data_IF_514436923897
#
_entry.id   IF_514436923897
#
_cell.length_a   1.000
_cell.length_b   1.000
_cell.length_c   1.000
_cell.angle_alpha   90.00
_cell.angle_beta   90.00
_cell.angle_gamma   90.00
#
_symmetry.space_group_name_H-M   'P 1'
#
loop_
_entity.id
_entity.type
_entity.pdbx_description
1 polymer ?
#
# COMPACT_ATOMS: atom_id res chain seq x y z
N UNK A 1 17.90 -20.07 20.25
CA UNK A 1 17.48 -20.20 18.88
C UNK A 1 16.61 -18.92 18.05
N UNK A 2 14.91 -19.08 18.55
CA UNK A 2 14.17 -17.84 18.67
C UNK A 2 14.46 -16.40 18.46
N UNK A 3 15.19 -15.76 19.25
CA UNK A 3 15.89 -14.34 19.27
C UNK A 3 16.50 -14.07 17.83
N UNK A 4 17.77 -15.27 17.58
CA UNK A 4 18.74 -14.67 16.05
C UNK A 4 17.92 -15.62 15.08
N UNK A 5 17.20 -15.73 14.86
CA UNK A 5 16.13 -15.93 13.79
C UNK A 5 15.11 -14.65 13.64
N UNK A 6 14.07 -14.55 14.29
CA UNK A 6 13.98 -13.32 14.39
C UNK A 6 14.48 -11.86 13.71
N UNK A 7 15.65 -11.86 14.54
CA UNK A 7 16.62 -10.42 14.62
C UNK A 7 17.13 -10.54 13.02
N UNK A 8 17.68 -11.95 12.34
CA UNK A 8 17.78 -12.20 10.93
C UNK A 8 16.98 -11.83 10.37
N UNK A 9 15.37 -11.98 10.45
CA UNK A 9 14.41 -11.53 9.26
C UNK A 9 13.66 -10.14 9.44
N UNK A 10 14.23 -9.67 10.57
CA UNK A 10 13.96 -7.80 10.90
C UNK A 10 14.98 -7.04 9.73
N UNK A 11 16.18 -7.58 10.40
CA UNK A 11 17.46 -6.64 9.54
C UNK A 11 17.24 -6.78 8.34
N UNK A 12 16.91 -7.81 7.64
CA UNK A 12 16.45 -8.02 5.95
C UNK A 12 15.39 -7.09 5.75
N UNK A 13 14.07 -7.27 6.71
CA UNK A 13 13.11 -6.05 5.88
C UNK A 13 13.56 -4.70 6.16
N UNK A 14 14.49 -4.47 7.41
CA UNK A 14 14.38 -3.19 7.41
C UNK A 14 15.50 -2.34 6.30
N UNK A 15 16.71 -3.09 6.24
CA UNK A 15 17.50 -3.00 4.94
C UNK A 15 16.69 -2.71 3.69
N UNK A 16 15.45 -3.11 3.08
CA UNK A 16 15.02 -3.35 2.45
C UNK A 16 14.04 -1.76 2.11
N UNK A 17 13.58 -1.18 3.34
CA UNK A 17 13.13 0.05 3.87
C UNK A 17 14.11 0.84 3.47
N UNK A 18 15.15 1.04 4.46
CA UNK A 18 16.54 1.76 3.99
C UNK A 18 16.84 2.15 3.49
N UNK A 19 16.70 1.66 2.27
CA UNK A 19 17.32 1.57 0.90
C UNK A 19 16.85 2.50 -0.15
N UNK A 20 15.62 2.42 0.24
CA UNK A 20 14.06 2.78 -0.76
C UNK A 20 13.89 1.94 -1.60
N UNK A 21 14.39 0.51 -1.76
CA UNK A 21 14.19 -0.36 -2.39
C UNK A 21 13.25 -1.48 -1.66
N UNK A 22 11.58 -0.92 -1.87
CA UNK A 22 10.39 -1.66 -1.53
C UNK A 22 10.52 -3.31 -2.10
N UNK A 23 10.99 -3.06 -3.78
CA UNK A 23 10.77 -4.17 -4.47
C UNK A 23 11.90 -5.30 -3.87
N UNK A 24 13.06 -5.10 -3.67
CA UNK A 24 13.90 -6.29 -3.06
C UNK A 24 13.27 -6.70 -2.31
N UNK A 25 12.36 -5.68 -0.75
CA UNK A 25 12.27 -6.62 0.53
C UNK A 25 9.96 -7.37 -0.20
N UNK A 26 9.97 -7.21 -0.70
CA UNK A 26 9.01 -7.64 -1.07
C UNK A 26 9.21 -9.16 -1.85
N UNK A 27 10.19 -9.02 -2.73
CA UNK A 27 10.71 -10.42 -3.50
C UNK A 27 11.42 -10.93 -2.36
N UNK A 28 11.89 -10.55 -1.24
CA UNK A 28 12.47 -11.73 -0.50
C UNK A 28 11.13 -12.10 0.58
N UNK A 29 10.31 -11.78 1.19
CA UNK A 29 9.01 -11.81 1.74
C UNK A 29 8.23 -12.92 0.74
N UNK A 30 7.83 -12.85 -0.84
CA UNK A 30 7.52 -13.78 -1.55
C UNK A 30 8.19 -14.97 -1.73
N UNK A 31 9.75 -14.78 -1.98
CA UNK A 31 10.60 -16.02 -1.39
C UNK A 31 10.52 -17.03 0.06
N UNK A 32 10.17 -16.20 1.16
CA UNK A 32 9.73 -16.98 2.00
C UNK A 32 8.56 -17.74 2.22
N UNK A 33 7.42 -16.96 1.50
CA UNK A 33 5.88 -17.79 1.31
C UNK A 33 5.85 -18.64 0.22
N UNK A 34 7.02 -18.79 -0.33
CA UNK A 34 6.76 -19.77 -1.71
C UNK A 34 5.83 -19.18 -2.80
N UNK A 35 5.49 -17.80 -2.68
CA UNK A 35 4.68 -17.02 -3.15
C UNK A 35 5.09 -17.34 -4.80
N UNK A 36 4.68 -17.77 -5.82
CA UNK A 36 5.07 -17.85 -7.11
C UNK A 36 3.84 -16.82 -7.74
N UNK A 37 4.44 -15.65 -8.30
CA UNK A 37 3.40 -15.24 -9.13
C UNK A 37 2.60 -15.94 -10.24
N UNK A 38 1.47 -16.32 -10.12
CA UNK A 38 0.75 -16.52 -11.15
C UNK A 38 0.31 -15.43 -11.40
N UNK A 39 0.27 -14.68 -13.62
CA UNK A 39 -0.47 -14.03 -13.81
C UNK A 39 -1.87 -14.37 -13.90
N UNK A 40 -2.73 -14.12 -12.77
CA UNK A 40 -3.92 -14.36 -13.06
C UNK A 40 -4.56 -13.18 -14.10
N UNK A 41 -4.89 -13.70 -15.40
CA UNK A 41 -5.63 -12.71 -16.54
C UNK A 41 -7.18 -13.09 -15.80
N UNK A 42 -7.85 -11.64 -15.67
CA UNK A 42 -9.03 -11.46 -15.04
C UNK A 42 -10.07 -11.24 -16.53
N UNK A 43 -10.24 -12.55 -16.86
CA UNK A 43 -11.52 -12.52 -18.01
C UNK A 43 -12.51 -11.82 -17.81
N UNK A 44 -12.76 -12.07 -16.38
CA UNK A 44 -14.23 -12.02 -15.83
C UNK A 44 -14.40 -11.05 -14.42
N UNK A 45 -15.55 -10.78 -13.49
CA UNK A 45 -15.91 -10.15 -12.74
C UNK A 45 -17.44 -10.43 -12.22
N UNK A 46 -17.45 -11.32 -11.12
CA UNK A 46 -18.87 -11.19 -10.90
C UNK A 46 -18.97 -10.35 -9.63
N UNK A 47 -19.83 -9.28 -9.76
CA UNK A 47 -20.58 -8.69 -9.02
C UNK A 47 -22.10 -8.46 -8.55
N UNK A 48 -22.54 -9.06 -7.47
CA UNK A 48 -23.70 -9.50 -6.91
C UNK A 48 -24.24 -10.47 -7.94
N UNK A 49 -25.25 -10.65 -8.65
CA UNK A 49 -25.58 -11.39 -9.43
C UNK A 49 -25.12 -11.14 -11.02
N UNK A 50 -24.53 -10.15 -11.52
CA UNK A 50 -24.00 -9.46 -12.68
C UNK A 50 -22.48 -10.48 -13.24
N UNK A 51 -22.21 -10.89 -13.86
CA UNK A 51 -20.93 -10.65 -14.59
C UNK A 51 -20.28 -9.94 -15.34
N UNK A 52 -19.20 -8.93 -15.94
CA UNK A 52 -18.50 -7.99 -16.39
C UNK A 52 -17.45 -8.29 -16.56
N UNK A 53 -17.09 -8.97 -18.12
CA UNK A 53 -16.31 -9.25 -19.00
C UNK A 53 -15.52 -8.64 -19.80
N UNK A 54 -15.90 -6.73 -19.87
CA UNK A 54 -15.29 -5.99 -20.59
C UNK A 54 -14.39 -5.78 -19.92
N UNK A 55 -12.93 -5.14 -20.46
CA UNK A 55 -12.03 -4.58 -19.43
C UNK A 55 -12.17 -3.56 -19.12
N UNK A 56 -12.87 -2.31 -19.73
CA UNK A 56 -13.27 -0.86 -19.00
C UNK A 56 -14.26 -0.84 -17.81
N UNK A 57 -15.31 -1.84 -18.26
CA UNK A 57 -15.91 -2.18 -17.41
C UNK A 57 -15.75 -2.42 -15.80
N UNK A 58 -14.33 -3.78 -16.25
CA UNK A 58 -13.89 -4.20 -15.40
C UNK A 58 -13.38 -3.10 -14.55
N UNK A 59 -12.39 -2.39 -15.05
CA UNK A 59 -11.30 -1.17 -14.49
C UNK A 59 -12.35 -0.42 -13.93
N UNK A 60 -12.94 0.12 -14.16
CA UNK A 60 -14.13 0.93 -13.45
C UNK A 60 -14.92 0.43 -12.02
N UNK A 61 -15.19 -0.84 -11.86
CA UNK A 61 -15.59 -1.50 -11.02
C UNK A 61 -14.68 -1.87 -9.78
N UNK A 62 -13.24 -1.99 -10.75
CA UNK A 62 -12.24 -2.39 -9.49
C UNK A 62 -12.12 -0.79 -8.81
N UNK A 63 -12.05 0.12 -9.52
CA UNK A 63 -11.64 1.44 -9.20
C UNK A 63 -12.39 2.26 -8.16
N UNK A 64 -14.03 2.14 -8.70
CA UNK A 64 -14.97 2.25 -7.82
C UNK A 64 -15.03 1.67 -5.92
N UNK A 65 -14.58 -0.05 -6.37
CA UNK A 65 -14.55 -0.94 -5.08
C UNK A 65 -13.17 -0.57 -3.93
N UNK A 66 -12.19 0.02 -4.83
CA UNK A 66 -11.11 0.17 -4.37
C UNK A 66 -10.88 1.99 -3.40
N UNK A 67 -11.52 2.89 -4.17
CA UNK A 67 -11.72 3.89 -3.51
C UNK A 67 -12.62 3.76 -2.47
N UNK A 68 -13.68 3.09 -2.26
CA UNK A 68 -15.13 3.14 -1.24
C UNK A 68 -14.57 2.25 0.08
N UNK A 69 -13.57 1.39 -0.19
CA UNK A 69 -13.33 -0.55 0.85
C UNK A 69 -12.88 0.60 1.93
N UNK A 70 -12.02 1.79 2.02
CA UNK A 70 -11.75 2.35 3.20
C UNK A 70 -13.03 2.99 3.89
N UNK A 71 -13.92 3.56 3.49
CA UNK A 71 -14.86 4.21 4.37
C UNK A 71 -15.65 3.28 4.79
N UNK A 72 -15.95 2.11 3.94
CA UNK A 72 -16.81 0.70 4.05
C UNK A 72 -16.33 -0.19 5.27
N UNK A 73 -15.39 -0.32 5.41
CA UNK A 73 -14.41 -0.79 6.62
C UNK A 73 -14.10 -0.01 8.11
N UNK A 74 -14.02 1.46 7.85
CA UNK A 74 -14.74 1.91 8.69
C UNK A 74 -16.18 1.85 9.38
N UNK A 75 -16.82 2.05 8.60
CA UNK A 75 -18.09 1.68 8.93
C UNK A 75 -18.27 0.19 9.42
N UNK A 76 -17.97 -0.59 9.15
CA UNK A 76 -18.33 -1.76 9.85
C UNK A 76 -17.29 -1.99 11.57
N UNK A 77 -16.10 -1.26 11.66
CA UNK A 77 -15.24 -1.74 12.54
C UNK A 77 -15.99 -0.53 13.52
N UNK A 78 -16.83 0.71 13.27
CA UNK A 78 -17.16 1.14 14.23
C UNK A 78 -18.70 0.42 14.78
N UNK A 79 -18.75 -0.44 14.07
CA UNK A 79 -20.14 -0.92 15.06
C UNK A 79 -20.19 -2.30 15.73
N UNK A 80 -18.67 -2.72 15.71
CA UNK A 80 -18.02 -4.00 16.46
C UNK A 80 -17.12 -3.66 18.17
N UNK A 81 -17.10 -2.21 18.50
CA UNK A 81 -16.30 -2.10 19.89
C UNK A 81 -17.36 -1.60 21.08
N UNK A 82 -17.78 -2.45 21.88
CA UNK A 82 -18.77 -2.10 23.02
C UNK A 82 -17.43 -2.01 23.83
N UNK A 83 -15.78 -1.38 23.42
CA UNK A 83 -15.57 -0.69 24.06
C UNK A 83 -14.88 0.54 23.88
N UNK A 84 -15.85 1.53 23.77
CA UNK A 84 -15.30 2.74 23.05
C UNK A 84 -14.89 3.51 23.43
N UNK A 85 -14.00 3.38 24.77
CA UNK A 85 -13.27 4.62 25.71
C UNK A 85 -12.46 4.32 25.40
N UNK A 86 -11.69 2.86 24.82
CA UNK A 86 -9.79 3.00 24.31
C UNK A 86 -9.72 3.56 23.18
N UNK A 87 -10.59 3.11 21.95
CA UNK A 87 -10.62 3.38 20.53
C UNK A 87 -10.37 4.63 20.34
N UNK A 88 -11.47 5.35 20.87
CA UNK A 88 -11.28 6.96 20.78
C UNK A 88 -10.01 7.65 21.10
N UNK A 89 -9.59 6.87 22.14
CA UNK A 89 -8.11 7.68 22.63
C UNK A 89 -7.02 7.20 21.66
N UNK A 90 -7.07 5.92 21.21
CA UNK A 90 -6.36 6.00 20.29
C UNK A 90 -6.17 6.63 18.75
N UNK A 91 -7.51 6.56 18.18
CA UNK A 91 -7.93 7.83 17.07
C UNK A 91 -7.62 9.06 17.64
N UNK A 92 -7.71 10.03 18.64
CA UNK A 92 -7.40 11.29 19.09
C UNK A 92 -5.83 11.16 19.30
N UNK A 93 -5.49 10.36 19.86
CA UNK A 93 -4.07 10.63 19.82
C UNK A 93 -3.11 10.06 18.75
N UNK A 94 -3.47 9.22 17.69
CA UNK A 94 -2.74 8.82 16.45
C UNK A 94 -3.27 10.28 15.55
N UNK A 95 -4.27 10.50 15.60
CA UNK A 95 -4.20 11.81 14.69
C UNK A 95 -3.87 12.95 15.54
N UNK A 96 -3.67 12.87 16.57
CA UNK A 96 -2.69 14.46 16.90
C UNK A 96 -1.27 14.27 17.25
N UNK A 97 -0.91 12.99 17.18
CA UNK A 97 0.55 12.71 16.97
C UNK A 97 0.90 12.73 15.48
N UNK A 98 -0.42 12.50 14.44
CA UNK A 98 -0.05 12.84 12.87
C UNK A 98 -0.21 14.40 12.99
N UNK A 99 -0.65 15.27 13.83
CA UNK A 99 -0.82 16.54 14.14
C UNK A 99 1.10 17.18 14.31
N UNK A 100 1.94 16.40 14.46
CA UNK A 100 3.49 16.67 13.93
C UNK A 100 3.31 17.13 13.14
N UNK A 101 3.23 17.94 12.47
CA UNK A 101 3.59 18.64 11.07
C UNK A 101 4.37 18.25 9.95
N UNK A 102 3.23 17.29 9.22
CA UNK A 102 3.22 16.64 8.14
C UNK A 102 4.15 17.82 7.24
N UNK A 103 5.87 17.73 7.16
CA UNK A 103 5.48 18.48 6.22
C UNK A 103 6.50 18.18 4.86
N UNK A 104 6.23 18.41 3.98
CA UNK A 104 6.67 18.32 2.39
C UNK A 104 8.19 18.96 2.56
N UNK A 105 9.31 17.93 2.28
CA UNK A 105 10.59 18.44 2.30
C UNK A 105 10.32 19.02 1.29
N UNK A 106 11.61 20.51 1.41
CA UNK A 106 12.37 21.45 0.38
C UNK A 106 12.36 20.60 -0.93
N UNK A 107 11.57 20.69 -2.15
CA UNK A 107 12.15 19.91 -3.13
C UNK A 107 13.28 21.35 -3.93
N UNK A 108 14.93 20.62 -4.08
CA UNK A 108 15.49 22.36 -4.64
C UNK A 108 15.45 21.94 -6.37
N UNK A 109 15.95 22.80 -6.71
CA UNK A 109 15.70 23.34 -8.16
C UNK A 109 17.12 22.01 -9.16
N UNK A 110 18.16 21.65 -8.00
CA UNK A 110 18.84 20.80 -8.65
C UNK A 110 18.48 19.61 -8.56
N UNK A 111 17.57 19.09 -7.79
CA UNK A 111 16.91 17.99 -7.56
C UNK A 111 16.20 17.33 -8.34
N UNK A 112 14.95 18.42 -9.13
CA UNK A 112 14.28 18.61 -9.60
C UNK A 112 15.18 18.22 -11.55
N UNK A 113 16.12 18.79 -11.47
CA UNK A 113 16.86 19.21 -12.75
C UNK A 113 17.59 17.53 -13.13
N UNK A 114 18.18 17.45 -12.00
CA UNK A 114 18.80 15.39 -11.63
C UNK A 114 17.62 14.64 -12.03
N UNK A 115 16.31 14.74 -11.68
CA UNK A 115 15.43 14.20 -12.35
C UNK A 115 14.80 14.17 -13.68
N UNK A 116 14.75 14.86 -13.59
CA UNK A 116 14.33 15.03 -15.69
C UNK A 116 15.70 15.17 -16.51
N UNK A 117 16.75 14.76 -16.27
CA UNK A 117 17.75 14.36 -16.77
C UNK A 117 17.85 12.76 -16.86
N UNK A 118 17.27 12.35 -16.13
CA UNK A 118 17.16 10.64 -16.09
C UNK A 118 15.58 10.32 -16.64
N UNK A 119 14.97 11.03 -17.00
CA UNK A 119 13.71 11.02 -18.26
C UNK A 119 14.09 10.71 -19.26
N UNK A 120 13.49 9.54 -19.85
CA UNK A 120 13.90 9.09 -21.28
C UNK A 120 12.53 10.07 -22.53
N UNK A 121 13.16 11.39 -23.02
CA UNK A 121 12.69 12.34 -24.25
C UNK A 121 11.55 11.23 -24.94
N UNK A 122 12.22 9.96 -24.99
CA UNK A 122 11.79 9.29 -26.28
C UNK A 122 10.56 8.51 -25.73
N UNK A 123 9.59 8.46 -24.56
CA UNK A 123 8.37 8.01 -24.32
C UNK A 123 7.63 8.82 -24.50
N UNK A 124 7.80 9.72 -24.55
CA UNK A 124 6.85 10.85 -24.94
C UNK A 124 6.21 11.21 -26.04
N UNK A 125 5.92 10.13 -27.29
CA UNK A 125 5.02 10.23 -28.39
C UNK A 125 4.61 9.26 -28.29
#
# INVERSE_FOLDING_TARGET
MRKAKSKYFCDKIQASSQMGDSKSGWAWINSLLGRKHKNANINELKVNDDIISDDKSITETLNEYFINIGMKMAAESACQSTDALNDQVIYESTVLLLKENFHFADITIDSVSKRLQKLNVSKAT
#
